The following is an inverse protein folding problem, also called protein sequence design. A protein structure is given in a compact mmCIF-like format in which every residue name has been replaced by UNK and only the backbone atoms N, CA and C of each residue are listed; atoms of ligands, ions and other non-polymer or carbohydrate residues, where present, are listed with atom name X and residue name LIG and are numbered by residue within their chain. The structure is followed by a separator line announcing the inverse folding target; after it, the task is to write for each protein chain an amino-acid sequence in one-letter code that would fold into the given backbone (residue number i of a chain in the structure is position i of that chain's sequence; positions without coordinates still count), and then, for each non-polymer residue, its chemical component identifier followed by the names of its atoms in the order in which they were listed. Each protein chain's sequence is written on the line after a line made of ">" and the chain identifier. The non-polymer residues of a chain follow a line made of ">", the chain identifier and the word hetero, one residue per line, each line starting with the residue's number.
data_IF_033925819459
#
_entry.id   IF_033925819459
#
_cell.length_a   1.000
_cell.length_b   1.000
_cell.length_c   1.000
_cell.angle_alpha   90.00
_cell.angle_beta   90.00
_cell.angle_gamma   90.00
#
_symmetry.space_group_name_H-M   'P 1'
#
loop_
_entity.id
_entity.type
_entity.pdbx_description
1 polymer ?
#
# COMPACT_ATOMS: atom_id res chain seq x y z
N UNK A 1 -6.61 46.80 -19.13
CA UNK A 1 -7.02 48.18 -18.83
C UNK A 1 -6.92 48.19 -17.25
N UNK A 2 -6.29 48.84 -16.52
CA UNK A 2 -6.06 48.34 -15.17
C UNK A 2 -6.91 49.60 -14.63
N UNK A 3 -8.03 49.14 -13.83
CA UNK A 3 -8.61 49.91 -12.83
C UNK A 3 -8.13 49.52 -10.98
N UNK A 4 -7.82 50.51 -10.71
CA UNK A 4 -7.77 50.08 -9.43
C UNK A 4 -8.31 50.65 -8.35
N UNK A 5 -8.92 50.14 -7.50
CA UNK A 5 -10.19 50.90 -6.63
C UNK A 5 -9.39 50.40 -4.87
N UNK A 6 -8.81 50.63 -4.49
CA UNK A 6 -8.32 49.91 -2.89
C UNK A 6 -9.62 50.44 -2.12
N UNK A 7 -9.72 48.91 -1.22
CA UNK A 7 -10.24 49.10 0.32
C UNK A 7 -10.77 47.78 0.52
N UNK A 8 -10.46 46.90 1.48
CA UNK A 8 -10.96 45.64 1.75
C UNK A 8 -9.76 44.50 2.07
N UNK A 9 -9.29 44.09 3.11
CA UNK A 9 -9.11 42.52 3.47
C UNK A 9 -7.94 42.08 2.56
N UNK A 10 -6.95 41.68 2.97
CA UNK A 10 -5.92 41.04 1.88
C UNK A 10 -6.85 39.41 1.84
N UNK A 11 -7.18 39.71 0.99
CA UNK A 11 -7.97 38.31 0.10
C UNK A 11 -6.53 37.32 -0.56
N UNK A 12 -6.08 36.22 0.25
CA UNK A 12 -4.70 35.80 -0.14
C UNK A 12 -5.18 35.11 -1.45
N UNK A 13 -5.31 35.67 -2.47
CA UNK A 13 -5.47 34.92 -3.77
C UNK A 13 -3.94 33.48 -3.82
N UNK A 14 -4.87 32.04 -3.37
CA UNK A 14 -4.13 31.31 -3.53
C UNK A 14 -4.14 30.54 -4.90
N UNK A 15 -3.32 31.59 -5.46
CA UNK A 15 -3.10 30.27 -7.14
C UNK A 15 -2.74 29.14 -6.71
N UNK A 16 -3.81 28.33 -7.24
CA UNK A 16 -3.64 26.56 -7.03
C UNK A 16 -3.43 26.40 -8.09
N UNK A 17 -2.17 26.28 -8.66
CA UNK A 17 -1.44 25.21 -9.37
C UNK A 17 -2.52 24.14 -9.62
N UNK A 18 -2.99 23.53 -10.70
CA UNK A 18 -3.27 22.45 -11.12
C UNK A 18 -2.73 21.59 -11.15
N UNK A 19 -2.08 21.09 -9.87
CA UNK A 19 -1.36 19.63 -9.81
C UNK A 19 -2.66 18.65 -9.64
N UNK A 20 -2.28 17.88 -10.43
CA UNK A 20 -3.00 16.48 -10.64
C UNK A 20 -3.16 16.33 -9.05
N UNK A 21 -4.59 16.48 -8.62
CA UNK A 21 -4.80 15.53 -6.83
C UNK A 21 -5.24 14.00 -7.62
N UNK A 22 -4.24 13.56 -6.71
CA UNK A 22 -4.33 11.66 -7.11
C UNK A 22 -5.89 11.69 -6.46
N UNK A 23 -6.52 11.01 -7.47
CA UNK A 23 -8.26 10.62 -7.37
C UNK A 23 -8.65 9.93 -6.39
N UNK A 24 -7.80 9.19 -5.96
CA UNK A 24 -7.23 8.12 -4.99
C UNK A 24 -5.62 8.01 -3.79
N UNK A 25 -6.12 7.17 -2.65
CA UNK A 25 -5.31 7.46 -1.79
C UNK A 25 -5.06 5.69 -1.26
N UNK A 26 -3.86 5.47 -1.55
CA UNK A 26 -3.72 4.31 -1.12
C UNK A 26 -2.42 3.94 0.47
N UNK A 27 -2.62 2.83 1.08
CA UNK A 27 -2.12 2.83 2.60
C UNK A 27 -1.38 1.18 2.07
N UNK A 28 0.04 1.50 1.54
CA UNK A 28 0.89 0.19 2.09
C UNK A 28 1.14 -0.26 3.66
N UNK A 29 1.45 -0.93 3.58
CA UNK A 29 1.51 -0.90 5.38
C UNK A 29 2.83 -2.44 5.28
N UNK A 30 3.49 -2.30 6.27
CA UNK A 30 4.44 -3.32 6.52
C UNK A 30 4.62 -4.47 8.34
N UNK A 31 4.02 -5.46 7.88
CA UNK A 31 4.31 -5.62 9.70
C UNK A 31 5.27 -6.64 9.64
N UNK A 32 5.96 -6.87 10.80
CA UNK A 32 7.41 -7.39 11.00
C UNK A 32 6.65 -8.45 12.00
N UNK A 33 6.76 -10.04 11.86
CA UNK A 33 6.41 -10.53 13.08
C UNK A 33 7.51 -11.34 13.59
N UNK A 34 6.94 -11.72 15.12
CA UNK A 34 7.95 -12.81 15.49
C UNK A 34 7.79 -14.25 14.90
N UNK A 35 9.14 -14.70 14.44
CA UNK A 35 9.42 -15.83 13.87
C UNK A 35 8.49 -17.10 14.85
N UNK A 36 8.50 -16.79 15.77
CA UNK A 36 7.55 -18.09 16.61
C UNK A 36 6.42 -17.97 16.27
N UNK A 37 5.61 -16.84 15.85
CA UNK A 37 3.78 -16.47 16.06
C UNK A 37 4.11 -16.44 14.72
N UNK A 38 4.39 -15.93 13.28
CA UNK A 38 4.33 -16.06 12.25
C UNK A 38 3.15 -17.00 11.43
N UNK A 39 3.54 -18.22 11.75
CA UNK A 39 1.98 -19.36 11.28
C UNK A 39 0.85 -18.97 12.14
N UNK A 40 0.84 -18.48 13.27
CA UNK A 40 -0.25 -18.31 13.99
C UNK A 40 -1.03 -16.98 13.35
N UNK A 41 0.26 -15.71 13.17
CA UNK A 41 -0.58 -14.89 12.95
C UNK A 41 -1.33 -14.53 11.17
N UNK A 42 -0.46 -16.11 10.74
CA UNK A 42 -1.03 -15.77 9.40
C UNK A 42 -2.73 -17.20 9.45
N UNK A 43 -2.79 -17.83 10.21
CA UNK A 43 -3.74 -18.61 10.52
C UNK A 43 -5.05 -17.53 11.32
N UNK A 44 -4.66 -16.50 11.86
CA UNK A 44 -5.42 -15.34 12.89
C UNK A 44 -6.14 -14.40 11.64
N UNK A 45 -5.19 -13.89 10.62
CA UNK A 45 -5.39 -12.96 10.09
C UNK A 45 -6.53 -13.49 9.07
N UNK A 46 -6.01 -15.14 8.13
CA UNK A 46 -6.97 -15.78 7.32
C UNK A 46 -8.63 -15.94 7.88
N UNK A 47 -8.77 -15.98 9.34
CA UNK A 47 -10.35 -16.06 9.73
C UNK A 47 -10.72 -14.58 9.93
N UNK A 48 -10.21 -13.83 10.24
CA UNK A 48 -10.49 -12.56 10.70
C UNK A 48 -10.70 -11.74 9.95
N UNK A 49 -9.64 -11.68 8.76
CA UNK A 49 -9.46 -10.30 7.88
C UNK A 49 -10.68 -9.91 7.32
N UNK A 50 -11.52 -10.57 7.32
CA UNK A 50 -13.27 -10.28 6.34
C UNK A 50 -13.28 -8.88 7.38
N UNK A 51 -13.62 -9.16 8.36
CA UNK A 51 -14.25 -8.04 9.40
C UNK A 51 -13.42 -6.12 8.71
N UNK A 52 -12.10 -6.24 8.19
CA UNK A 52 -11.87 -5.21 7.82
C UNK A 52 -11.86 -5.30 6.36
N UNK A 53 -12.50 -6.09 5.72
CA UNK A 53 -12.67 -6.06 4.06
C UNK A 53 -14.15 -5.44 3.80
N UNK A 54 -14.90 -5.50 4.87
CA UNK A 54 -16.37 -5.02 5.04
C UNK A 54 -16.18 -3.41 4.87
N UNK A 55 -14.55 -2.98 5.86
CA UNK A 55 -14.92 -1.29 5.73
C UNK A 55 -13.49 -0.85 4.80
N UNK A 56 -12.45 -1.90 3.88
CA UNK A 56 -11.39 -0.96 3.44
C UNK A 56 -11.23 -1.99 2.54
N UNK A 57 -11.30 -1.77 1.29
CA UNK A 57 -10.99 -2.50 -0.63
C UNK A 57 -9.34 -2.89 -0.46
N UNK A 58 -9.12 -4.38 -0.25
CA UNK A 58 -8.03 -4.62 -0.30
C UNK A 58 -7.61 -4.93 -1.73
N UNK A 59 -5.95 -4.50 -1.81
CA UNK A 59 -5.94 -4.87 -3.24
C UNK A 59 -4.83 -5.84 -3.24
N UNK A 60 -4.20 -6.10 -2.13
CA UNK A 60 -2.92 -7.74 -2.15
C UNK A 60 -2.95 -7.76 -0.64
N UNK A 61 -2.23 -9.09 -0.18
CA UNK A 61 -2.16 -9.52 0.84
C UNK A 61 -1.14 -10.35 0.48
N UNK A 62 0.63 -10.09 0.99
CA UNK A 62 1.29 -11.06 0.54
C UNK A 62 2.31 -11.05 2.22
N UNK A 63 3.14 -12.57 2.19
CA UNK A 63 4.01 -13.02 2.99
C UNK A 63 5.51 -12.70 2.16
N UNK A 64 6.14 -12.09 3.01
CA UNK A 64 7.37 -11.76 2.23
C UNK A 64 8.60 -13.09 2.31
N UNK A 65 8.94 -13.48 1.04
CA UNK A 65 9.49 -14.94 0.53
C UNK A 65 11.24 -14.44 1.09
N UNK A 66 11.35 -13.03 -0.29
CA UNK A 66 12.68 -12.71 0.17
C UNK A 66 13.02 -11.27 0.48
N UNK A 67 13.98 -10.59 0.98
CA UNK A 67 13.83 -9.25 1.19
C UNK A 67 13.23 -8.82 2.94
N UNK A 68 12.94 -9.62 3.94
CA UNK A 68 12.17 -9.43 5.16
C UNK A 68 11.98 -10.81 5.75
N UNK A 69 12.13 -11.91 5.91
CA UNK A 69 11.87 -13.45 6.72
C UNK A 69 10.54 -12.70 7.51
N UNK A 70 9.29 -13.61 7.88
CA UNK A 70 8.56 -13.74 8.57
C UNK A 70 7.80 -12.10 9.14
N UNK A 71 7.65 -11.49 7.62
CA UNK A 71 6.73 -10.29 7.37
C UNK A 71 5.99 -10.61 6.48
N UNK A 72 4.83 -9.31 6.66
CA UNK A 72 3.82 -9.33 5.62
C UNK A 72 3.78 -7.89 5.33
N UNK A 73 2.76 -8.15 3.90
CA UNK A 73 3.09 -6.51 2.88
C UNK A 73 1.92 -6.33 2.53
N UNK A 74 1.02 -5.29 2.96
CA UNK A 74 -0.42 -5.71 2.43
C UNK A 74 -1.08 -4.02 2.07
N UNK A 75 -1.54 -3.72 0.72
CA UNK A 75 -1.88 -2.62 0.11
C UNK A 75 -3.57 -2.60 0.28
N UNK A 76 -4.02 -1.17 0.55
CA UNK A 76 -5.19 -1.03 0.84
C UNK A 76 -5.58 0.10 0.40
N UNK A 77 -6.96 0.68 -0.54
CA UNK A 77 -7.28 1.40 -1.45
C UNK A 77 -8.07 2.42 -0.90
N UNK A 78 -8.58 4.02 -0.60
CA UNK A 78 -9.32 4.71 -0.27
C UNK A 78 -9.73 5.91 -1.29
N UNK A 79 -10.65 6.54 -1.06
CA UNK A 79 -11.05 7.50 -2.17
C UNK A 79 -10.63 8.51 -1.88
N UNK A 80 -10.27 8.50 -0.58
CA UNK A 80 -9.35 10.12 0.15
C UNK A 80 -9.02 9.59 1.31
N UNK A 81 -8.39 10.58 1.47
CA UNK A 81 -7.54 10.95 3.47
C UNK A 81 -8.08 11.32 4.15
N UNK A 82 -9.39 11.75 3.58
CA UNK A 82 -11.05 11.87 5.02
C UNK A 82 -11.39 10.81 4.59
N UNK A 83 -11.78 9.75 3.54
CA UNK A 83 -12.61 8.72 3.61
C UNK A 83 -11.58 7.35 4.73
N UNK A 84 -10.30 7.00 4.18
CA UNK A 84 -9.80 6.40 4.86
C UNK A 84 -9.55 6.66 6.58
N UNK A 85 -9.64 8.29 6.83
CA UNK A 85 -9.67 8.27 8.26
C UNK A 85 -10.87 8.21 9.32
N UNK A 86 -11.96 8.22 8.35
CA UNK A 86 -13.50 7.45 8.95
C UNK A 86 -13.56 5.96 8.87
N UNK A 87 -12.88 5.40 7.90
CA UNK A 87 -13.01 3.92 7.78
C UNK A 87 -11.92 3.31 9.08
N UNK A 88 -10.99 4.05 9.07
CA UNK A 88 -10.05 3.94 10.31
C UNK A 88 -10.03 3.76 11.95
N UNK A 89 -11.64 5.12 12.06
CA UNK A 89 -12.36 5.25 12.96
C UNK A 89 -13.00 4.36 13.31
N UNK A 90 -14.12 4.03 12.58
CA UNK A 90 -15.01 3.01 12.20
C UNK A 90 -14.57 1.39 12.43
N UNK A 91 -13.51 1.45 11.88
CA UNK A 91 -12.64 0.37 12.13
C UNK A 91 -12.36 0.11 13.83
N UNK A 92 -11.62 0.95 13.97
CA UNK A 92 -11.27 1.05 15.41
C UNK A 92 -12.04 0.69 16.67
N UNK A 93 -13.41 1.65 16.32
CA UNK A 93 -14.57 1.26 16.78
C UNK A 93 -15.58 0.16 17.09
N UNK A 94 -15.03 -1.16 16.25
CA UNK A 94 -15.54 -2.28 15.93
C UNK A 94 -14.88 -2.92 17.08
N UNK A 95 -16.17 -3.31 17.95
CA UNK A 95 -15.61 -4.44 18.92
C UNK A 95 -14.97 -5.45 18.54
N UNK A 96 -15.64 -6.45 17.81
CA UNK A 96 -15.14 -7.82 17.37
C UNK A 96 -13.92 -7.84 16.98
N UNK A 97 -13.62 -6.58 15.86
CA UNK A 97 -12.36 -6.10 15.46
C UNK A 97 -11.44 -6.37 16.49
N UNK A 98 -11.53 -5.39 17.29
CA UNK A 98 -10.46 -5.30 18.79
C UNK A 98 -10.46 -6.37 19.00
N UNK A 99 -11.36 -7.33 19.94
CA UNK A 99 -11.03 -8.10 20.90
C UNK A 99 -10.94 -9.60 20.13
N UNK A 100 -11.17 -9.66 19.17
CA UNK A 100 -11.01 -11.16 17.94
C UNK A 100 -9.98 -11.18 17.32
N UNK A 101 -9.40 -10.14 16.76
CA UNK A 101 -8.07 -9.88 16.01
C UNK A 101 -7.30 -9.24 16.95
N UNK A 102 -7.57 -8.06 16.83
CA UNK A 102 -6.08 -6.93 17.11
C UNK A 102 -5.81 -6.87 18.65
N UNK A 103 -6.52 -7.76 19.61
CA UNK A 103 -6.12 -7.68 21.26
C UNK A 103 -4.80 -8.78 20.69
N UNK A 104 -5.00 -10.04 19.93
CA UNK A 104 -4.48 -11.57 19.80
C UNK A 104 -3.07 -11.38 19.18
N UNK A 105 -3.32 -10.07 17.92
CA UNK A 105 -2.58 -9.93 16.77
C UNK A 105 -1.08 -8.66 17.00
N UNK A 106 -1.50 -7.93 18.18
CA UNK A 106 -0.66 -7.32 18.91
C UNK A 106 0.68 -7.68 18.75
N UNK A 107 0.47 -8.72 19.90
CA UNK A 107 1.27 -9.30 21.01
C UNK A 107 2.48 -10.11 20.10
N UNK A 108 2.05 -10.36 18.98
CA UNK A 108 3.08 -11.33 17.87
C UNK A 108 3.74 -10.65 16.81
N UNK A 109 3.26 -9.59 16.89
CA UNK A 109 4.35 -8.13 16.39
C UNK A 109 5.58 -8.01 16.89
N UNK A 110 6.75 -7.38 16.25
CA UNK A 110 7.79 -6.95 16.21
C UNK A 110 7.99 -5.74 15.89
N UNK A 111 7.34 -4.74 14.66
CA UNK A 111 7.10 -3.79 14.31
C UNK A 111 6.26 -3.74 13.32
N UNK A 112 5.25 -2.26 13.23
CA UNK A 112 4.96 -1.86 12.06
C UNK A 112 5.23 -0.82 11.78
N UNK A 113 5.09 -0.92 10.54
CA UNK A 113 5.02 0.24 9.46
C UNK A 113 4.00 0.87 8.18
N UNK A 114 3.54 1.79 8.09
CA UNK A 114 2.71 2.53 6.94
C UNK A 114 3.19 3.86 5.90
N UNK A 115 2.60 3.64 5.04
CA UNK A 115 3.17 4.46 4.06
C UNK A 115 1.76 5.15 3.05
N UNK A 116 1.78 6.31 2.38
CA UNK A 116 0.50 7.06 2.16
C UNK A 116 1.05 6.87 0.78
N UNK A 117 0.45 6.36 -0.33
CA UNK A 117 0.80 6.40 -1.61
C UNK A 117 -0.42 7.06 -2.44
N UNK A 118 0.13 8.01 -3.64
CA UNK A 118 -0.90 8.01 -4.98
C UNK A 118 -0.15 7.20 -6.24
N UNK A 119 -1.80 7.18 -6.79
CA UNK A 119 -1.27 6.32 -8.74
C UNK A 119 -0.05 7.40 -8.87
N UNK A 120 0.26 6.90 -9.82
CA UNK A 120 1.07 7.66 -11.14
C UNK A 120 0.50 7.20 -12.23
N UNK A 121 -0.16 8.58 -13.09
CA UNK A 121 -1.00 8.26 -14.27
C UNK A 121 -2.22 8.94 -13.63
N UNK A 122 -3.02 9.12 -14.20
CA UNK A 122 -4.46 9.70 -14.95
C UNK A 122 -5.49 8.62 -14.65
N UNK A 123 -4.83 7.11 -14.50
CA UNK A 123 -5.85 5.97 -14.11
C UNK A 123 -5.55 5.21 -12.91
N UNK A 124 -6.70 4.80 -12.21
CA UNK A 124 -7.14 3.66 -11.16
C UNK A 124 -6.57 2.75 -11.44
N UNK A 125 -5.77 2.40 -9.90
CA UNK A 125 -5.27 0.64 -10.04
C UNK A 125 -6.56 -0.07 -10.44
N UNK A 126 -6.21 -0.83 -11.43
CA UNK A 126 -7.28 -1.92 -11.73
C UNK A 126 -7.02 -2.97 -11.20
N UNK A 127 -8.09 -3.70 -10.90
CA UNK A 127 -8.25 -5.12 -9.92
C UNK A 127 -7.22 -5.80 -10.70
N UNK A 128 -6.13 -6.53 -10.35
CA UNK A 128 -5.67 -8.08 -11.02
C UNK A 128 -6.55 -8.99 -11.02
N UNK A 129 -6.56 -9.71 -12.02
CA UNK A 129 -7.67 -10.19 -12.62
C UNK A 129 -7.10 -11.88 -12.46
N UNK A 130 -5.30 -11.57 -12.59
CA UNK A 130 -4.66 -13.31 -12.96
C UNK A 130 -4.65 -13.36 -11.22
N UNK A 131 -5.10 -14.78 -10.72
CA UNK A 131 -4.57 -15.04 -9.69
C UNK A 131 -3.53 -15.58 -9.44
N UNK A 132 -2.77 -16.38 -8.41
CA UNK A 132 -1.39 -16.39 -8.15
C UNK A 132 -0.37 -15.78 -8.41
N UNK A 133 0.84 -16.19 -9.18
CA UNK A 133 1.78 -16.09 -9.20
C UNK A 133 3.31 -15.32 -7.99
N UNK A 134 4.19 -15.05 -8.44
CA UNK A 134 5.20 -13.88 -7.95
C UNK A 134 5.61 -12.69 -7.94
N UNK A 135 5.61 -12.19 -6.73
CA UNK A 135 5.35 -10.33 -6.37
C UNK A 135 7.42 -10.06 -6.27
N UNK A 136 6.89 -8.61 -7.14
CA UNK A 136 8.30 -8.30 -6.09
C UNK A 136 7.67 -6.89 -6.27
N UNK A 137 8.08 -5.95 -5.09
CA UNK A 137 7.75 -5.13 -4.73
C UNK A 137 9.08 -4.22 -4.41
N UNK A 138 9.05 -3.00 -5.28
CA UNK A 138 10.48 -2.38 -4.86
C UNK A 138 10.25 -0.83 -4.70
N UNK A 139 11.33 -0.27 -4.26
CA UNK A 139 11.29 1.28 -3.94
C UNK A 139 12.34 1.99 -4.91
N UNK A 140 12.00 2.80 -5.32
CA UNK A 140 13.13 3.88 -6.42
C UNK A 140 13.05 5.35 -6.33
N UNK A 141 14.09 5.99 -6.00
CA UNK A 141 14.17 7.21 -6.22
C UNK A 141 13.58 8.07 -7.40
N UNK A 142 13.46 6.99 -9.16
CA UNK A 142 13.02 7.79 -10.28
C UNK A 142 11.82 6.94 -10.58
N UNK A 143 11.23 7.77 -11.30
CA UNK A 143 10.20 6.93 -12.15
C UNK A 143 10.85 6.58 -13.26
N UNK A 144 11.44 4.80 -13.30
CA UNK A 144 12.26 4.67 -14.63
C UNK A 144 12.03 3.31 -14.74
N UNK A 145 11.05 2.54 -14.22
CA UNK A 145 10.68 0.95 -14.54
C UNK A 145 9.52 0.80 -14.89
N UNK A 146 9.20 1.15 -15.44
CA UNK A 146 7.76 0.66 -16.45
C UNK A 146 8.08 0.02 -17.40
N UNK A 147 7.39 -1.73 -16.98
CA UNK A 147 7.59 -2.27 -18.31
C UNK A 147 6.23 -3.11 -18.21
N UNK A 148 5.80 -4.43 -19.05
CA UNK A 148 4.89 -4.89 -19.17
C UNK A 148 4.33 -6.13 -18.44
N UNK A 149 5.28 -6.14 -16.83
CA UNK A 149 5.30 -7.04 -15.73
C UNK A 149 4.61 -6.20 -14.70
N UNK A 150 4.50 -4.90 -14.65
CA UNK A 150 4.26 -3.93 -13.84
C UNK A 150 2.96 -3.90 -13.90
N UNK A 151 2.28 -4.49 -12.59
CA UNK A 151 0.68 -4.39 -11.91
C UNK A 151 0.64 -3.46 -11.37
N UNK A 152 1.37 -2.13 -10.77
CA UNK A 152 1.40 -1.11 -10.21
C UNK A 152 2.06 0.05 -9.93
N UNK A 153 2.04 1.33 -9.76
CA UNK A 153 3.26 2.26 -9.82
C UNK A 153 2.87 3.11 -9.09
N UNK A 154 3.03 3.82 -7.71
CA UNK A 154 2.72 4.76 -6.86
C UNK A 154 3.96 5.74 -6.71
N UNK A 155 3.37 6.80 -6.08
CA UNK A 155 4.10 7.96 -5.92
C UNK A 155 3.85 7.86 -4.56
N UNK A 156 5.15 8.11 -3.26
CA UNK A 156 5.05 8.48 -1.93
C UNK A 156 4.30 9.79 -1.88
N UNK A 157 3.41 9.71 -1.07
CA UNK A 157 2.56 11.31 -0.42
C UNK A 157 3.06 11.92 0.95
N UNK A 158 3.25 10.48 2.11
CA UNK A 158 2.98 10.54 3.22
C UNK A 158 3.91 9.36 3.75
N UNK A 159 4.58 9.39 4.70
CA UNK A 159 5.33 8.56 5.11
C UNK A 159 6.88 8.21 4.84
N UNK A 160 7.57 7.37 5.15
CA UNK A 160 8.74 6.72 4.52
C UNK A 160 8.72 5.82 3.78
N UNK A 161 9.73 6.17 2.43
CA UNK A 161 9.61 4.27 2.05
C UNK A 161 10.72 4.12 1.65
N UNK A 162 11.43 4.26 3.48
CA UNK A 162 12.90 4.00 3.39
C UNK A 162 13.65 4.42 2.32
N UNK A 163 13.74 5.73 2.29
CA UNK A 163 14.52 7.03 1.07
C UNK A 163 13.81 7.06 -0.02
N UNK A 164 12.66 6.62 -0.53
CA UNK A 164 12.31 6.14 -2.17
C UNK A 164 11.18 7.12 -2.28
N UNK A 165 10.80 7.76 -3.40
CA UNK A 165 10.01 8.42 -4.11
C UNK A 165 8.96 7.56 -4.35
N UNK A 166 9.09 6.51 -4.92
CA UNK A 166 7.58 5.44 -5.59
C UNK A 166 7.99 4.19 -5.28
N UNK A 167 7.17 3.54 -5.44
CA UNK A 167 6.92 1.75 -5.20
C UNK A 167 5.94 1.50 -6.48
N UNK A 168 6.34 0.30 -6.58
CA UNK A 168 6.45 -0.11 -8.05
C UNK A 168 6.21 -1.44 -7.35
N UNK A 169 4.92 -2.09 -8.05
CA UNK A 169 4.73 -3.66 -8.01
C UNK A 169 4.29 -4.53 -9.16
N UNK A 170 4.97 -5.76 -9.44
CA UNK A 170 5.44 -6.16 -10.08
C UNK A 170 4.81 -8.02 -10.07
N UNK A 171 4.21 -8.16 -11.38
CA UNK A 171 3.70 -10.00 -10.74
C UNK A 171 4.34 -10.93 -12.43
N UNK A 172 4.72 -11.87 -11.57
CA UNK A 172 5.54 -12.75 -12.83
C UNK A 172 4.68 -14.56 -12.11
N UNK A 173 4.64 -14.97 -13.37
CA UNK A 173 4.15 -16.61 -13.42
C UNK A 173 4.86 -17.42 -12.40
N UNK A 174 6.78 -17.36 -12.46
CA UNK A 174 7.37 -18.04 -11.80
C UNK A 174 8.48 -17.38 -11.17
N UNK A 175 9.86 -18.44 -10.97
CA UNK A 175 10.56 -17.86 -10.24
C UNK A 175 11.81 -17.01 -11.11
N UNK A 176 11.68 -18.56 -12.14
CA UNK A 176 12.65 -17.99 -13.44
C UNK A 176 12.34 -17.40 -14.30
N UNK A 177 11.32 -16.41 -14.20
CA UNK A 177 10.70 -15.24 -14.99
C UNK A 177 11.69 -13.85 -13.87
N UNK A 178 11.94 -13.92 -12.71
CA UNK A 178 12.40 -13.19 -11.63
C UNK A 178 13.34 -12.58 -11.95
N UNK A 179 14.84 -13.60 -12.48
CA UNK A 179 15.76 -13.25 -13.07
C UNK A 179 16.51 -12.27 -13.38
N UNK A 180 15.32 -12.20 -14.22
CA UNK A 180 15.51 -10.65 -15.72
C UNK A 180 15.32 -9.19 -14.76
N UNK A 181 14.70 -9.29 -13.81
CA UNK A 181 14.43 -8.34 -13.10
C UNK A 181 15.45 -7.41 -12.02
N UNK A 182 16.66 -8.35 -11.62
CA UNK A 182 17.76 -7.79 -10.95
C UNK A 182 18.57 -6.83 -11.43
N UNK A 183 18.49 -6.40 -13.15
CA UNK A 183 18.93 -4.87 -13.57
C UNK A 183 17.89 -3.89 -13.54
N UNK A 184 16.94 -4.02 -12.48
CA UNK A 184 16.34 -2.43 -12.02
C UNK A 184 16.77 -1.64 -10.96
N UNK A 185 17.25 -0.47 -10.88
CA UNK A 185 17.61 0.07 -9.91
C UNK A 185 16.93 0.51 -9.02
N UNK A 186 16.60 -0.62 -8.22
CA UNK A 186 15.93 -0.75 -6.65
C UNK A 186 17.02 -0.07 -5.52
N UNK A 187 16.43 0.83 -5.10
CA UNK A 187 16.84 1.46 -3.47
C UNK A 187 16.72 -0.01 -2.53
N UNK A 188 15.34 -1.15 -2.68
CA UNK A 188 15.07 -1.92 -2.35
C UNK A 188 13.82 -2.84 -2.40
N UNK A 189 13.97 -3.83 -2.90
CA UNK A 189 13.05 -4.85 -3.35
C UNK A 189 12.88 -5.92 -2.45
N UNK A 190 11.77 -6.58 -2.69
CA UNK A 190 11.00 -7.62 -1.46
C UNK A 190 10.29 -8.25 -2.98
N UNK A 191 10.66 -9.67 -2.86
CA UNK A 191 9.99 -11.00 -3.47
C UNK A 191 8.97 -11.05 -2.21
N UNK A 192 7.73 -11.47 -2.56
CA UNK A 192 6.59 -11.96 -2.33
C UNK A 192 5.66 -12.64 -2.82
N UNK A 193 4.67 -13.29 -1.56
CA UNK A 193 3.54 -14.46 -2.34
C UNK A 193 2.53 -14.19 -1.75
N UNK A 194 1.37 -14.20 -2.77
CA UNK A 194 0.27 -13.67 -2.26
C UNK A 194 -0.22 -14.75 -1.05
N UNK A 195 -0.94 -14.03 0.09
CA UNK A 195 -1.62 -14.79 1.14
C UNK A 195 -3.12 -15.65 0.40
N UNK A 196 -2.89 -16.90 1.48
CA UNK A 196 -4.60 -17.55 0.86
C UNK A 196 -5.68 -16.50 0.63
N UNK A 197 -5.40 -15.89 1.52
CA UNK A 197 -6.79 -14.57 2.01
C UNK A 197 -6.60 -13.30 1.14
N UNK A 198 -5.70 -13.55 0.61
CA UNK A 198 -5.45 -12.20 -0.30
C UNK A 198 -6.17 -12.21 -1.75
N UNK A 199 -7.28 -11.08 -2.58
CA UNK A 199 -7.76 -11.06 -3.13
C UNK A 199 -6.77 -11.61 -4.32
N UNK A 200 -5.72 -11.63 -4.45
CA UNK A 200 -5.00 -12.25 -6.16
C UNK A 200 -4.60 -13.92 -5.45
N UNK A 201 -4.83 -14.23 -4.55
CA UNK A 201 -4.81 -15.88 -4.49
C UNK A 201 -6.27 -17.03 -5.79
#
# INVERSE_FOLDING_TARGET
>A
VVVVVVVGVIMMRRFFSNGNAFQKVYEFRTYSVQPQHFPAFLALTNEKISMRTEYSKMLGYWATEIGGVNEVVHLWEYDSLAHRQGVRVALGGAKSWNEEYMAKMRPMLSSQANILLGSVGDEDVEECTEKGGIYLIGGMNENTAQDDKMVGLFQSTYGDVQGTNYLGIWRFQGMEEVDNVRQKNFTWSKLVIPTPFSPLQ
#
